data_IF_702180677963
#
_entry.id   IF_702180677963
#
_cell.length_a   1.000
_cell.length_b   1.000
_cell.length_c   1.000
_cell.angle_alpha   90.00
_cell.angle_beta   90.00
_cell.angle_gamma   90.00
#
_symmetry.space_group_name_H-M   'P 1'
#
loop_
_entity.id
_entity.type
_entity.pdbx_description
1 polymer ?
#
# COMPACT_ATOMS: atom_id res chain seq x y z
N UNK A 1 -7.52 30.15 -8.09
CA UNK A 1 -8.59 28.32 -8.63
C UNK A 1 -8.19 27.53 -7.78
N UNK A 2 -8.88 27.38 -7.01
CA UNK A 2 -8.95 26.20 -5.81
C UNK A 2 -8.81 25.18 -6.28
N UNK A 3 -7.43 24.38 -6.70
CA UNK A 3 -7.42 22.69 -7.11
C UNK A 3 -7.40 22.05 -5.43
N UNK A 4 -8.83 21.83 -5.32
CA UNK A 4 -9.37 21.46 -4.16
C UNK A 4 -9.23 19.76 -4.84
N UNK A 5 -7.84 19.04 -4.86
CA UNK A 5 -7.73 17.77 -4.96
C UNK A 5 -8.00 16.97 -3.62
N UNK A 6 -8.95 16.12 -4.58
CA UNK A 6 -9.46 14.89 -3.57
C UNK A 6 -8.19 13.94 -3.93
N UNK A 7 -7.18 14.68 -2.29
CA UNK A 7 -6.73 13.63 -2.09
C UNK A 7 -7.29 12.11 -1.65
N UNK A 8 -6.87 11.29 -2.49
CA UNK A 8 -7.15 10.07 -2.98
C UNK A 8 -7.56 9.54 -1.13
N UNK A 9 -8.53 9.36 -0.45
CA UNK A 9 -9.08 8.78 0.91
C UNK A 9 -8.35 7.87 0.90
N UNK A 10 -7.05 7.42 1.51
CA UNK A 10 -6.35 6.51 2.43
C UNK A 10 -7.08 6.10 3.41
N UNK A 11 -8.23 5.15 3.41
CA UNK A 11 -9.24 4.89 4.48
C UNK A 11 -8.11 3.92 4.94
N UNK A 12 -7.42 3.97 5.88
CA UNK A 12 -6.55 3.25 6.94
C UNK A 12 -7.96 2.63 7.96
N UNK A 13 -8.46 1.38 7.39
CA UNK A 13 -9.00 0.60 7.67
C UNK A 13 -8.44 -0.74 8.69
N UNK A 14 -7.67 0.34 9.41
CA UNK A 14 -7.13 -0.39 10.68
C UNK A 14 -7.97 -0.62 11.74
N UNK A 15 -7.87 -1.90 12.06
CA UNK A 15 -8.34 -1.96 13.40
C UNK A 15 -8.21 -0.89 14.83
N UNK A 16 -9.27 -0.47 15.07
CA UNK A 16 -9.18 0.35 16.57
C UNK A 16 -8.55 -0.51 17.25
N UNK A 17 -7.12 -0.01 17.68
CA UNK A 17 -6.56 -0.79 18.48
C UNK A 17 -7.81 -0.28 19.75
N UNK A 18 -8.01 -1.33 20.59
CA UNK A 18 -9.30 -0.62 21.10
C UNK A 18 -8.86 -0.60 22.86
N UNK A 19 -7.55 -0.26 22.69
CA UNK A 19 -6.65 0.40 24.29
C UNK A 19 -6.37 1.60 24.35
N UNK A 20 -7.29 2.47 22.97
CA UNK A 20 -6.69 3.69 22.53
C UNK A 20 -8.21 4.58 22.68
N UNK A 21 -9.23 3.99 22.83
CA UNK A 21 -10.13 4.91 23.36
C UNK A 21 -10.27 5.10 24.62
N UNK A 22 -9.42 6.44 24.63
CA UNK A 22 -10.03 7.41 26.15
C UNK A 22 -11.48 7.90 25.77
N UNK A 23 -12.26 7.04 26.43
CA UNK A 23 -13.62 7.70 27.19
C UNK A 23 -13.01 9.44 27.77
N UNK A 24 -14.27 10.15 27.32
CA UNK A 24 -14.37 11.53 27.45
C UNK A 24 -14.18 11.52 29.53
N UNK A 25 -13.54 12.28 29.88
CA UNK A 25 -13.68 12.32 31.31
C UNK A 25 -14.73 11.91 32.56
N UNK A 26 -15.62 11.82 31.64
CA UNK A 26 -16.81 11.94 32.58
C UNK A 26 -17.93 11.13 32.29
N UNK A 27 -17.46 10.09 31.91
CA UNK A 27 -18.42 8.81 31.80
C UNK A 27 -17.57 7.64 32.46
N UNK A 28 -17.81 7.00 34.44
CA UNK A 28 -17.62 6.71 35.14
C UNK A 28 -17.92 4.93 34.62
N UNK A 29 -18.82 4.80 33.50
CA UNK A 29 -19.23 3.30 33.56
C UNK A 29 -19.27 3.14 31.69
N UNK A 30 -18.22 3.55 30.58
CA UNK A 30 -18.04 2.66 29.24
C UNK A 30 -17.01 1.86 29.67
N UNK A 31 -17.88 0.51 30.07
CA UNK A 31 -16.66 -0.84 29.61
C UNK A 31 -16.76 -0.49 27.84
N UNK A 32 -15.32 -0.56 27.37
CA UNK A 32 -14.65 -0.84 26.37
C UNK A 32 -15.67 -1.69 25.63
N UNK A 33 -16.18 -1.56 23.98
CA UNK A 33 -17.29 -2.29 23.70
C UNK A 33 -17.08 -4.36 23.80
N UNK A 34 -17.98 -4.88 24.13
CA UNK A 34 -17.70 -6.25 24.87
C UNK A 34 -16.72 -7.20 23.65
N UNK A 35 -17.00 -6.48 22.40
CA UNK A 35 -16.57 -7.14 21.31
C UNK A 35 -15.54 -6.74 20.22
N UNK A 36 -14.20 -7.60 20.54
CA UNK A 36 -13.21 -7.34 19.16
C UNK A 36 -13.79 -7.30 18.09
N UNK A 37 -13.05 -6.47 16.51
CA UNK A 37 -13.69 -6.34 15.70
C UNK A 37 -12.79 -7.55 15.08
N UNK A 38 -14.03 -8.42 14.74
CA UNK A 38 -13.78 -9.71 14.10
C UNK A 38 -13.29 -9.45 12.66
N UNK A 39 -12.28 -10.62 12.04
CA UNK A 39 -12.36 -10.56 10.34
C UNK A 39 -13.37 -10.12 9.70
N UNK A 40 -14.26 -11.19 10.22
CA UNK A 40 -15.98 -10.91 9.52
C UNK A 40 -16.23 -9.18 9.33
N UNK A 41 -16.19 -8.55 10.04
CA UNK A 41 -16.28 -6.76 10.61
C UNK A 41 -15.44 -6.18 9.40
N UNK A 42 -14.21 -6.89 9.43
CA UNK A 42 -13.02 -5.89 8.98
C UNK A 42 -13.75 -6.19 6.89
N UNK A 43 -13.74 -7.08 6.61
CA UNK A 43 -14.14 -7.82 5.22
C UNK A 43 -15.32 -7.35 4.65
N UNK A 44 -16.13 -7.26 6.15
CA UNK A 44 -17.53 -6.24 5.81
C UNK A 44 -17.01 -4.68 5.06
N UNK A 45 -16.55 -4.21 6.13
CA UNK A 45 -16.17 -3.08 5.71
C UNK A 45 -15.32 -2.95 4.21
N UNK A 46 -14.26 -3.40 4.12
CA UNK A 46 -13.43 -4.05 2.68
C UNK A 46 -14.47 -3.70 1.53
N UNK A 47 -15.64 -4.85 1.47
CA UNK A 47 -16.24 -5.13 0.44
C UNK A 47 -17.02 -3.83 0.05
N UNK A 48 -17.25 -3.00 0.69
CA UNK A 48 -18.31 -1.20 0.36
C UNK A 48 -17.01 -0.88 -1.00
N UNK A 49 -15.89 -1.25 -0.66
CA UNK A 49 -14.69 -0.91 -1.66
C UNK A 49 -14.36 -1.79 -2.98
N UNK A 50 -15.26 -2.69 -3.32
CA UNK A 50 -15.47 -3.34 -4.69
C UNK A 50 -16.77 -2.19 -5.63
N UNK A 51 -16.90 -1.16 -4.61
CA UNK A 51 -17.63 -0.64 -6.16
C UNK A 51 -17.15 0.55 -6.65
N UNK A 52 -16.21 0.36 -7.95
CA UNK A 52 -15.07 1.46 -8.70
C UNK A 52 -16.14 2.83 -8.48
N UNK A 53 -17.57 2.58 -8.77
CA UNK A 53 -18.17 3.78 -9.61
C UNK A 53 -18.41 4.98 -8.13
N UNK A 54 -18.66 4.19 -6.89
CA UNK A 54 -19.08 4.89 -5.72
C UNK A 54 -17.58 5.17 -4.69
N UNK A 55 -16.73 4.31 -5.11
CA UNK A 55 -15.27 5.01 -4.05
C UNK A 55 -14.37 5.14 -5.23
N UNK A 56 -14.14 5.90 -5.58
CA UNK A 56 -13.04 6.18 -6.87
C UNK A 56 -11.39 6.16 -5.88
N UNK A 57 -10.78 4.89 -5.31
CA UNK A 57 -9.48 5.27 -4.22
C UNK A 57 -7.75 4.68 -5.75
N UNK A 58 -7.03 5.16 -5.22
CA UNK A 58 -6.15 4.80 -5.91
C UNK A 58 -5.02 3.90 -5.08
N UNK A 59 -5.07 3.68 -3.57
CA UNK A 59 -4.51 2.45 -3.07
C UNK A 59 -5.57 1.90 -1.85
N UNK A 60 -5.59 0.96 -1.15
CA UNK A 60 -6.05 0.09 -0.97
C UNK A 60 -5.16 -0.32 0.80
N UNK A 61 -5.03 0.52 2.19
CA UNK A 61 -4.13 0.46 2.54
C UNK A 61 -4.72 -0.54 3.88
N UNK A 62 -3.78 -2.16 4.00
CA UNK A 62 -4.08 -2.97 5.06
C UNK A 62 -4.25 -2.75 6.21
N UNK A 63 -3.02 -1.58 6.78
CA UNK A 63 -2.81 -1.23 8.28
C UNK A 63 -2.39 -2.50 8.85
N UNK A 64 -2.33 -2.17 10.47
CA UNK A 64 -1.64 -3.48 11.06
C UNK A 64 -2.10 -4.63 10.72
N UNK A 65 -1.66 -5.68 10.95
CA UNK A 65 -1.94 -7.18 11.40
C UNK A 65 -2.80 -7.42 12.32
N UNK A 66 -3.61 -8.44 12.04
CA UNK A 66 -4.64 -8.68 13.56
C UNK A 66 -3.82 -10.05 14.21
N UNK A 67 -5.17 -10.44 15.07
CA UNK A 67 -4.32 -11.05 16.26
C UNK A 67 -3.46 -12.21 16.01
N UNK A 68 -4.45 -13.25 14.76
CA UNK A 68 -3.36 -14.47 14.24
C UNK A 68 -2.69 -14.05 12.85
N UNK A 69 -1.81 -15.23 12.57
CA UNK A 69 -1.23 -15.01 11.82
C UNK A 69 -2.30 -14.89 10.07
N UNK A 70 -3.13 -15.98 10.92
CA UNK A 70 -4.33 -16.52 9.38
C UNK A 70 -5.18 -15.83 9.64
N UNK A 71 -5.49 -14.90 10.81
CA UNK A 71 -6.70 -13.51 10.30
C UNK A 71 -5.81 -12.50 9.64
N UNK A 72 -4.77 -11.92 9.99
CA UNK A 72 -3.91 -11.12 9.23
C UNK A 72 -3.65 -11.44 7.42
N UNK A 73 -3.40 -12.89 7.11
CA UNK A 73 -3.37 -13.76 5.59
C UNK A 73 -4.94 -13.28 5.27
N UNK A 74 -6.14 -13.50 5.96
CA UNK A 74 -7.31 -13.44 5.58
C UNK A 74 -7.50 -12.04 5.34
N UNK A 75 -7.12 -10.99 6.25
CA UNK A 75 -7.13 -9.26 5.74
C UNK A 75 -6.42 -8.79 4.85
N UNK A 76 -5.44 -9.34 4.31
CA UNK A 76 -4.77 -8.91 3.18
C UNK A 76 -5.22 -9.82 1.98
N UNK A 77 -5.26 -11.19 1.81
CA UNK A 77 -5.68 -11.86 0.79
C UNK A 77 -7.33 -11.00 0.03
N UNK A 78 -7.65 -10.56 1.05
CA UNK A 78 -9.29 -9.69 0.88
C UNK A 78 -8.97 -8.82 0.14
N UNK A 79 -7.85 -7.66 0.94
CA UNK A 79 -7.50 -6.20 -0.21
C UNK A 79 -7.19 -6.76 -1.32
N UNK A 80 -6.19 -7.89 -1.72
CA UNK A 80 -5.25 -7.94 -3.09
C UNK A 80 -6.63 -8.18 -3.49
N UNK A 81 -8.00 -9.28 -3.05
CA UNK A 81 -8.88 -9.68 -4.23
C UNK A 81 -9.54 -8.12 -4.88
N UNK A 82 -9.85 -7.43 -3.84
CA UNK A 82 -10.53 -6.35 -3.99
C UNK A 82 -9.89 -5.16 -5.15
N UNK A 83 -8.56 -5.01 -4.70
CA UNK A 83 -7.79 -4.88 -5.93
C UNK A 83 -7.48 -5.37 -7.04
N UNK A 84 -7.77 -6.73 -7.11
CA UNK A 84 -7.42 -7.26 -8.53
C UNK A 84 -8.54 -7.64 -9.45
N UNK A 85 -9.80 -7.68 -8.76
CA UNK A 85 -11.42 -7.24 -9.15
C UNK A 85 -10.99 -5.78 -9.72
N UNK A 86 -10.99 -5.03 -8.87
CA UNK A 86 -11.16 -3.39 -9.47
C UNK A 86 -10.42 -2.83 -10.82
N UNK A 87 -9.38 -3.28 -10.48
CA UNK A 87 -8.22 -2.76 -11.48
C UNK A 87 -7.85 -1.71 -11.70
N UNK A 88 -8.28 -0.73 -10.49
CA UNK A 88 -8.09 0.82 -10.79
C UNK A 88 -6.65 1.38 -9.40
N UNK A 89 -6.47 0.40 -8.51
CA UNK A 89 -5.98 0.54 -7.41
C UNK A 89 -5.10 -0.48 -7.02
N UNK A 90 -4.03 -0.19 -5.96
CA UNK A 90 -3.26 -0.83 -5.46
C UNK A 90 -3.66 -1.40 -3.91
N UNK A 91 -3.21 -2.45 -3.71
CA UNK A 91 -3.13 -2.96 -2.03
C UNK A 91 -1.91 -2.55 -1.56
N UNK A 92 -1.93 -2.46 -0.63
CA UNK A 92 -0.76 -2.51 0.18
C UNK A 92 -0.40 -3.03 1.38
N UNK A 93 0.25 -4.01 1.40
CA UNK A 93 0.03 -4.75 2.76
C UNK A 93 1.46 -5.17 3.45
N UNK A 94 1.40 -6.11 4.29
CA UNK A 94 2.40 -6.00 5.35
C UNK A 94 2.52 -7.31 5.62
N UNK A 95 3.43 -7.32 7.00
CA UNK A 95 3.70 -8.74 7.87
C UNK A 95 2.71 -8.74 8.76
N UNK A 96 2.66 -9.40 9.57
CA UNK A 96 1.71 -9.49 11.45
C UNK A 96 2.66 -9.00 12.18
N UNK A 97 1.98 -7.78 13.42
CA UNK A 97 2.78 -7.41 14.16
C UNK A 97 3.69 -8.34 15.36
N UNK A 98 3.25 -9.45 15.49
CA UNK A 98 3.77 -10.90 15.90
C UNK A 98 5.01 -10.99 15.06
N UNK A 99 4.98 -11.23 13.69
CA UNK A 99 6.03 -11.33 13.18
C UNK A 99 7.61 -10.75 13.41
N UNK A 100 7.40 -9.27 13.96
CA UNK A 100 8.67 -8.51 14.01
C UNK A 100 8.31 -7.83 15.53
N UNK A 101 7.71 -7.70 16.16
CA UNK A 101 7.46 -7.45 18.21
C UNK A 101 7.26 -8.72 18.49
N UNK A 102 7.75 -8.72 19.84
CA UNK A 102 7.06 -9.64 21.29
C UNK A 102 6.05 -8.79 21.65
N UNK A 103 4.95 -9.91 22.67
CA UNK A 103 4.03 -8.97 23.51
C UNK A 103 3.13 -8.60 23.32
N UNK A 104 2.24 -8.40 23.93
CA UNK A 104 0.86 -8.35 23.79
C UNK A 104 0.47 -6.47 24.42
N UNK A 105 0.99 -5.76 24.77
CA UNK A 105 0.66 -4.60 25.59
C UNK A 105 1.29 -3.66 25.27
N UNK A 106 0.92 -2.39 25.55
CA UNK A 106 1.26 -0.93 25.63
C UNK A 106 2.91 -0.50 25.37
N UNK A 107 3.68 -1.37 25.50
CA UNK A 107 5.24 -1.28 24.79
C UNK A 107 5.53 -2.73 23.95
N UNK A 108 5.32 -2.84 22.72
CA UNK A 108 6.07 -4.47 22.56
C UNK A 108 7.50 -3.86 22.13
N UNK A 109 7.78 -5.31 22.43
CA UNK A 109 9.62 -4.95 22.31
C UNK A 109 9.94 -5.58 20.49
N UNK A 110 11.12 -5.42 19.97
CA UNK A 110 11.65 -6.33 18.57
C UNK A 110 11.61 -7.37 19.07
N UNK A 111 11.39 -8.47 18.11
CA UNK A 111 12.18 -9.92 18.70
C UNK A 111 13.84 -9.80 18.66
N UNK A 112 14.51 -10.01 19.43
CA UNK A 112 16.23 -10.47 19.64
C UNK A 112 16.74 -10.79 17.67
N UNK A 113 16.19 -11.94 17.81
CA UNK A 113 17.31 -12.20 16.50
C UNK A 113 16.38 -11.77 15.02
N UNK A 114 17.39 -11.21 14.07
CA UNK A 114 16.27 -10.92 12.96
C UNK A 114 16.51 -11.93 11.92
N UNK A 115 16.80 -13.40 12.54
CA UNK A 115 16.30 -14.30 11.30
C UNK A 115 15.39 -14.54 11.79
N UNK A 116 14.94 -14.91 12.46
CA UNK A 116 13.45 -15.16 13.27
C UNK A 116 12.69 -14.51 12.59
N UNK A 117 12.65 -12.78 12.63
CA UNK A 117 12.07 -12.01 12.39
C UNK A 117 11.81 -12.44 10.81
N UNK A 118 12.84 -12.75 10.20
CA UNK A 118 13.03 -12.80 8.53
C UNK A 118 11.92 -13.59 8.65
N UNK A 119 12.23 -14.95 8.93
CA UNK A 119 11.56 -16.36 8.78
C UNK A 119 10.02 -16.49 9.28
N UNK A 120 9.77 -15.55 10.28
CA UNK A 120 8.23 -14.71 10.46
C UNK A 120 7.53 -14.27 9.38
N UNK A 121 8.30 -12.99 8.67
CA UNK A 121 7.93 -12.30 7.73
C UNK A 121 7.59 -13.06 6.79
N UNK A 122 8.30 -13.82 6.10
CA UNK A 122 8.29 -15.02 5.00
C UNK A 122 7.11 -15.73 5.06
N UNK A 123 6.99 -16.23 6.74
CA UNK A 123 6.19 -17.37 6.71
C UNK A 123 4.48 -16.75 6.46
N UNK A 124 4.65 -15.69 6.88
CA UNK A 124 3.21 -14.67 6.50
C UNK A 124 2.59 -14.32 5.23
N UNK A 125 3.93 -13.62 4.67
CA UNK A 125 3.33 -12.90 3.55
C UNK A 125 3.68 -14.01 2.18
N UNK A 126 4.60 -15.34 2.50
CA UNK A 126 4.65 -16.33 1.23
C UNK A 126 3.13 -16.60 1.46
N UNK A 127 2.24 -16.31 1.96
CA UNK A 127 0.53 -16.82 2.06
C UNK A 127 -0.06 -15.99 1.39
N UNK A 128 0.10 -14.94 0.81
CA UNK A 128 -0.42 -13.77 0.43
C UNK A 128 -0.50 -13.83 -1.67
N UNK A 129 -2.05 -13.98 -1.88
CA UNK A 129 -2.12 -14.09 -3.26
C UNK A 129 -1.18 -13.10 -4.22
N UNK A 130 -0.78 -14.17 -5.32
CA UNK A 130 0.04 -13.39 -6.16
C UNK A 130 -0.75 -12.26 -7.23
N UNK A 131 -0.79 -11.34 -6.81
CA UNK A 131 -1.02 -10.10 -7.58
C UNK A 131 0.18 -8.81 -7.61
N UNK A 132 -0.38 -8.20 -9.63
CA UNK A 132 0.40 -7.14 -9.95
C UNK A 132 -0.09 -5.72 -9.38
N UNK A 133 -1.34 -5.96 -8.87
CA UNK A 133 -2.33 -4.59 -8.03
C UNK A 133 -1.84 -4.72 -6.37
N UNK A 134 -0.83 -5.85 -5.82
CA UNK A 134 -0.45 -5.65 -4.10
C UNK A 134 1.08 -5.16 -4.28
N UNK A 135 1.31 -4.71 -3.26
CA UNK A 135 2.81 -4.37 -2.76
C UNK A 135 2.73 -4.77 -1.70
N UNK A 136 3.86 -5.39 -1.30
CA UNK A 136 4.31 -6.12 0.75
C UNK A 136 5.26 -5.44 0.90
N UNK A 137 4.99 -4.94 1.90
CA UNK A 137 6.21 -4.44 2.56
C UNK A 137 6.86 -5.38 3.69
N UNK A 138 7.86 -5.11 4.40
CA UNK A 138 8.45 -5.28 5.36
C UNK A 138 8.44 -5.44 7.08
N UNK A 139 7.74 -4.62 7.04
CA UNK A 139 7.66 -4.40 8.66
C UNK A 139 6.84 -2.94 9.29
N UNK A 140 7.34 -2.32 10.27
CA UNK A 140 6.68 -1.71 11.49
C UNK A 140 7.99 -0.56 11.78
N UNK A 141 7.46 0.61 11.77
CA UNK A 141 8.67 1.68 12.70
C UNK A 141 7.99 2.46 13.65
N UNK A 142 8.54 2.58 14.16
CA UNK A 142 8.99 3.43 15.58
C UNK A 142 8.44 4.38 15.92
N UNK A 143 7.28 5.38 16.19
CA UNK A 143 7.23 6.39 16.13
C UNK A 143 6.73 7.37 17.76
N UNK A 144 6.86 8.90 17.68
CA UNK A 144 6.51 9.83 19.00
C UNK A 144 4.82 9.86 18.58
N UNK A 145 4.01 9.28 19.14
CA UNK A 145 2.17 9.95 19.12
C UNK A 145 1.93 10.92 20.02
N UNK A 146 2.14 12.09 19.75
CA UNK A 146 2.26 13.22 20.05
C UNK A 146 0.63 13.30 20.99
N UNK A 147 -0.87 12.82 20.22
CA UNK A 147 -1.84 12.57 20.53
C UNK A 147 -1.36 12.20 21.95
N UNK A 148 -1.31 10.96 22.55
CA UNK A 148 -1.21 10.38 23.14
C UNK A 148 0.06 10.29 23.68
N UNK A 149 0.97 10.88 23.86
CA UNK A 149 1.95 11.34 24.45
C UNK A 149 3.20 10.20 24.52
N UNK A 150 3.09 8.87 23.98
CA UNK A 150 3.86 7.98 23.73
C UNK A 150 4.50 7.32 22.40
N UNK A 151 5.28 6.70 22.53
CA UNK A 151 5.55 5.96 21.62
C UNK A 151 5.36 4.78 21.34
N UNK A 152 4.99 4.85 19.81
CA UNK A 152 4.14 2.91 19.40
C UNK A 152 5.04 3.12 18.09
N UNK A 153 4.68 1.40 17.59
CA UNK A 153 5.19 0.32 16.83
C UNK A 153 3.42 0.82 16.11
N UNK A 154 4.42 0.93 14.57
CA UNK A 154 2.99 1.12 13.37
C UNK A 154 3.69 0.35 12.05
N UNK A 155 2.69 0.23 11.73
CA UNK A 155 3.00 -0.64 9.62
C UNK A 155 3.58 0.31 9.21
N UNK A 156 4.21 0.16 8.37
CA UNK A 156 5.26 0.87 7.18
C UNK A 156 3.84 0.96 5.64
N UNK A 157 3.03 0.29 6.03
CA UNK A 157 2.05 -0.16 4.63
C UNK A 157 1.18 1.56 4.09
N UNK A 158 1.33 2.19 5.17
CA UNK A 158 0.87 3.42 5.24
C UNK A 158 2.32 4.31 4.46
N UNK A 159 2.94 4.41 4.78
CA UNK A 159 4.24 5.11 4.26
C UNK A 159 4.82 4.69 2.80
N UNK A 160 4.16 3.28 2.22
CA UNK A 160 4.65 2.64 0.98
C UNK A 160 3.53 3.68 0.33
N UNK A 161 2.29 3.44 0.89
CA UNK A 161 1.58 4.21 -0.15
C UNK A 161 1.77 5.20 -0.50
N UNK A 162 2.14 6.24 0.55
CA UNK A 162 2.49 7.94 0.42
C UNK A 162 3.84 7.78 0.11
N UNK A 163 4.23 7.38 -0.18
CA UNK A 163 5.50 7.21 -1.24
C UNK A 163 4.94 7.47 -2.49
N UNK A 164 4.11 6.45 -2.72
CA UNK A 164 3.83 6.65 -4.20
C UNK A 164 3.22 7.50 -4.38
N UNK A 165 2.45 7.69 -4.16
CA UNK A 165 1.15 9.31 -3.66
C UNK A 165 2.29 10.65 -4.21
N UNK A 166 3.06 10.56 -3.16
CA UNK A 166 4.34 11.98 -3.10
C UNK A 166 4.95 11.74 -4.28
N UNK A 167 5.30 10.72 -5.16
CA UNK A 167 6.02 10.09 -5.91
C UNK A 167 4.82 10.81 -7.51
N UNK A 168 3.76 10.76 -7.18
CA UNK A 168 2.53 11.42 -8.39
C UNK A 168 2.50 12.69 -8.20
N UNK A 169 2.96 12.94 -7.48
CA UNK A 169 2.93 14.73 -6.98
C UNK A 169 4.21 15.91 -7.53
N UNK A 170 5.50 15.01 -6.84
CA UNK A 170 6.22 15.60 -7.18
C UNK A 170 7.10 15.07 -8.65
N UNK A 171 7.11 14.06 -9.32
CA UNK A 171 6.87 13.54 -10.39
C UNK A 171 5.74 12.99 -11.14
N UNK A 172 6.07 11.72 -11.47
CA UNK A 172 5.13 11.08 -12.23
C UNK A 172 4.72 9.93 -11.97
N UNK A 173 3.87 9.44 -12.14
CA UNK A 173 2.86 8.22 -11.29
C UNK A 173 3.86 7.09 -11.76
N UNK A 174 4.38 6.78 -13.34
CA UNK A 174 5.63 5.73 -13.21
C UNK A 174 6.97 5.81 -12.96
N UNK A 175 7.39 6.55 -11.88
CA UNK A 175 8.92 6.67 -11.08
C UNK A 175 8.74 5.89 -10.45
N UNK A 176 9.50 4.93 -9.77
CA UNK A 176 9.93 3.86 -8.60
C UNK A 176 9.65 4.91 -7.45
N UNK A 177 8.75 4.47 -6.53
CA UNK A 177 8.74 5.15 -5.08
C UNK A 177 9.69 4.77 -4.41
N UNK A 178 10.83 3.94 -4.19
CA UNK A 178 11.69 3.46 -3.61
C UNK A 178 12.94 4.30 -4.03
N UNK A 179 13.76 4.03 -2.86
CA UNK A 179 14.84 4.59 -3.30
C UNK A 179 15.22 6.00 -1.92
N UNK A 180 17.21 6.68 -2.06
CA UNK A 180 17.11 7.58 -1.46
C UNK A 180 16.28 8.86 -1.56
N UNK A 181 16.00 9.13 -2.94
CA UNK A 181 15.46 10.37 -3.47
C UNK A 181 13.83 10.42 -2.92
N UNK A 182 13.16 9.38 -3.13
CA UNK A 182 11.42 9.46 -3.55
C UNK A 182 11.30 8.70 -1.97
N UNK A 183 12.12 7.47 -1.48
CA UNK A 183 11.53 6.40 -0.84
C UNK A 183 11.63 6.60 0.60
N UNK A 184 12.44 7.50 1.08
CA UNK A 184 12.36 8.21 2.13
C UNK A 184 11.41 7.88 3.43
N UNK A 185 11.14 7.32 4.47
CA UNK A 185 9.78 7.00 5.23
C UNK A 185 10.63 8.50 6.17
N UNK A 186 9.57 9.21 6.40
CA UNK A 186 8.87 10.07 7.35
C UNK A 186 8.74 10.03 8.65
N UNK A 187 8.94 10.23 9.80
CA UNK A 187 8.60 10.53 10.89
C UNK A 187 8.67 9.38 11.74
N UNK A 188 10.21 8.41 11.39
CA UNK A 188 10.15 7.75 11.89
C UNK A 188 11.30 7.44 12.95
N UNK A 189 11.75 6.62 13.85
CA UNK A 189 12.63 6.86 14.97
C UNK A 189 13.66 5.51 15.04
N UNK A 190 13.26 4.78 14.68
CA UNK A 190 13.97 3.45 14.56
C UNK A 190 12.63 2.37 13.78
N UNK A 191 13.32 1.13 13.25
CA UNK A 191 12.68 0.06 12.65
C UNK A 191 12.30 -0.91 13.65
N UNK A 192 11.23 -1.45 13.36
CA UNK A 192 11.36 -2.98 14.55
C UNK A 192 12.12 -4.09 13.78
N UNK A 193 12.38 -4.07 12.17
CA UNK A 193 13.22 -4.83 11.96
C UNK A 193 14.02 -4.37 10.71
N UNK A 194 15.25 -4.42 10.86
CA UNK A 194 15.85 -3.67 9.92
C UNK A 194 17.35 -5.09 9.37
N UNK A 195 17.07 -5.36 8.19
CA UNK A 195 17.22 -6.70 7.35
C UNK A 195 18.57 -6.09 6.90
N UNK A 196 19.57 -7.56 7.35
CA UNK A 196 21.20 -7.33 6.66
C UNK A 196 20.95 -7.20 5.20
N UNK A 197 22.11 -7.41 4.61
CA UNK A 197 22.06 -7.74 3.13
C UNK A 197 22.03 -8.67 3.13
N UNK A 198 21.97 -10.22 2.91
CA UNK A 198 21.54 -11.47 2.79
C UNK A 198 20.37 -11.45 3.13
N UNK A 199 19.43 -10.81 4.36
CA UNK A 199 18.00 -11.02 4.18
C UNK A 199 17.34 -9.91 3.72
N UNK A 200 17.71 -8.93 2.99
CA UNK A 200 16.61 -8.40 2.33
C UNK A 200 16.92 -9.00 0.84
N UNK A 201 17.96 -9.42 0.28
CA UNK A 201 18.11 -10.25 -0.78
C UNK A 201 17.28 -11.34 -1.17
N UNK A 202 17.34 -11.96 0.54
CA UNK A 202 16.59 -12.69 0.50
C UNK A 202 14.73 -12.60 0.28
N UNK A 203 14.43 -11.59 1.03
CA UNK A 203 13.03 -10.84 1.30
C UNK A 203 12.84 -10.34 -0.50
N UNK A 204 13.81 -9.59 -1.04
CA UNK A 204 13.09 -8.95 -2.34
C UNK A 204 13.14 -10.44 -3.32
N UNK A 205 14.01 -11.02 -3.36
CA UNK A 205 13.25 -12.58 -4.30
C UNK A 205 12.01 -13.22 -3.89
N UNK A 206 11.15 -13.12 -2.75
CA UNK A 206 10.15 -13.55 -2.26
C UNK A 206 9.12 -12.07 -2.33
N UNK A 207 9.05 -10.95 -3.06
CA UNK A 207 8.54 -9.98 -3.98
C UNK A 207 7.97 -9.15 -2.39
N UNK A 208 8.92 -9.31 -1.15
CA UNK A 208 8.73 -8.40 -0.07
C UNK A 208 10.12 -7.18 -0.37
N UNK A 209 9.09 -5.95 -0.19
CA UNK A 209 10.10 -4.78 -0.53
C UNK A 209 10.44 -4.63 1.02
N UNK A 210 11.90 -4.53 1.23
CA UNK A 210 12.91 -4.23 2.62
C UNK A 210 12.42 -2.69 2.81
N UNK A 211 12.32 -2.28 3.79
CA UNK A 211 12.16 -1.51 4.62
C UNK A 211 13.63 -0.82 5.38
N UNK A 212 14.72 -0.55 5.10
CA UNK A 212 15.80 -0.40 5.37
C UNK A 212 16.54 0.84 6.20
N UNK A 213 17.06 0.98 7.22
CA UNK A 213 17.87 2.15 8.09
C UNK A 213 19.20 2.12 7.62
N UNK A 214 19.52 2.60 6.95
CA UNK A 214 21.16 3.01 6.36
C UNK A 214 21.32 4.60 6.98
N UNK A 215 22.34 4.32 7.75
CA UNK A 215 23.69 5.25 8.35
C UNK A 215 23.67 6.50 6.87
N UNK A 216 23.38 7.66 7.64
CA UNK A 216 23.10 9.08 7.23
C UNK A 216 22.08 9.00 6.05
N UNK A 217 21.39 7.76 5.39
CA UNK A 217 20.34 8.11 4.52
C UNK A 217 18.88 8.00 5.53
N UNK A 218 18.86 7.91 6.43
CA UNK A 218 17.71 7.27 7.35
C UNK A 218 16.98 6.11 7.15
N UNK A 219 15.67 6.11 7.03
CA UNK A 219 15.02 5.16 6.74
C UNK A 219 14.56 5.02 5.30
N UNK A 220 15.03 4.22 4.75
CA UNK A 220 14.29 3.79 3.17
C UNK A 220 13.58 2.86 2.48
N UNK A 221 12.64 2.86 1.48
CA UNK A 221 12.07 1.77 0.68
C UNK A 221 13.24 1.17 -0.30
N UNK A 222 13.71 0.24 0.11
CA UNK A 222 14.84 -0.16 -1.10
C UNK A 222 14.31 -1.71 -1.73
N UNK A 223 13.03 -1.44 -2.43
CA UNK A 223 12.18 -2.32 -2.96
C UNK A 223 11.25 -1.83 -3.83
N UNK A 224 11.04 -2.33 -5.33
CA UNK A 224 10.11 -1.45 -5.88
C UNK A 224 9.18 -2.94 -6.45
N UNK A 225 9.19 -4.03 -6.21
CA UNK A 225 8.42 -5.18 -6.28
C UNK A 225 6.85 -5.17 -6.14
N UNK A 226 6.24 -5.86 -7.22
CA UNK A 226 4.67 -5.90 -7.14
C UNK A 226 4.56 -7.10 -6.12
N UNK A 227 3.96 -7.71 -5.88
CA UNK A 227 3.22 -8.94 -5.07
C UNK A 227 3.25 -10.02 -6.20
N UNK A 228 3.52 -10.09 -7.69
CA UNK A 228 3.33 -11.11 -8.30
C UNK A 228 4.65 -11.92 -8.45
N UNK A 229 4.49 -13.59 -8.77
CA UNK A 229 4.96 -14.19 -8.09
C UNK A 229 5.79 -15.42 -9.58
N UNK A 230 5.73 -14.19 -10.68
CA UNK A 230 6.01 -15.28 -11.76
C UNK A 230 6.58 -13.75 -12.16
N UNK A 231 7.84 -14.00 -13.44
CA UNK A 231 8.56 -13.05 -14.13
C UNK A 231 7.49 -12.05 -15.38
N UNK A 232 7.16 -10.77 -15.32
CA UNK A 232 6.54 -10.17 -15.57
C UNK A 232 6.87 -8.88 -15.75
N UNK A 233 6.83 -7.55 -16.91
CA UNK A 233 6.99 -6.80 -16.81
C UNK A 233 6.06 -5.77 -15.67
N UNK A 234 5.18 -6.47 -15.36
CA UNK A 234 4.34 -6.38 -14.24
C UNK A 234 4.45 -6.48 -12.67
N UNK A 235 5.82 -6.95 -12.76
CA UNK A 235 6.38 -7.53 -11.21
C UNK A 235 6.95 -6.50 -10.33
N UNK A 236 6.98 -5.13 -11.08
CA UNK A 236 7.62 -3.79 -10.96
C UNK A 236 6.31 -2.79 -10.52
N UNK A 237 6.61 -2.03 -9.33
CA UNK A 237 5.59 -0.84 -8.74
C UNK A 237 5.16 0.03 -10.12
N UNK A 238 6.05 1.03 -10.47
CA UNK A 238 6.27 1.98 -11.20
C UNK A 238 5.33 1.26 -12.61
N UNK A 239 5.92 0.58 -13.00
CA UNK A 239 4.94 -0.29 -14.78
C UNK A 239 3.87 -0.26 -14.61
N UNK A 240 3.16 -0.96 -13.07
CA UNK A 240 1.85 -1.29 -12.80
C UNK A 240 1.56 -0.18 -12.55
N UNK A 241 1.74 1.26 -12.01
CA UNK A 241 1.17 2.34 -12.16
C UNK A 241 1.10 2.90 -13.06
N UNK A 242 1.95 3.33 -14.13
CA UNK A 242 2.22 3.61 -15.70
C UNK A 242 0.72 3.27 -16.18
N UNK A 243 0.28 1.72 -16.25
CA UNK A 243 -0.62 1.18 -16.65
C UNK A 243 -1.96 1.69 -15.98
N UNK A 244 -2.21 1.76 -14.75
CA UNK A 244 -3.41 1.77 -13.88
C UNK A 244 -3.86 3.97 -14.50
N UNK A 245 -2.55 4.31 -14.34
CA UNK A 245 -2.67 6.04 -14.66
C UNK A 245 -2.85 6.06 -16.80
N UNK A 246 -2.63 5.42 -17.04
CA UNK A 246 -2.67 5.29 -18.73
C UNK A 246 -4.16 4.64 -19.43
N UNK A 247 -4.72 3.21 -18.29
CA UNK A 247 -5.76 2.64 -18.56
C UNK A 247 -6.89 3.60 -18.02
N UNK A 248 -6.67 4.93 -16.87
CA UNK A 248 -8.16 5.35 -16.83
C UNK A 248 -8.12 6.51 -17.23
N UNK A 249 -6.99 7.05 -17.66
CA UNK A 249 -6.90 7.88 -19.19
C UNK A 249 -7.72 7.95 -19.91
N UNK A 250 -7.59 6.65 -20.65
CA UNK A 250 -7.97 6.27 -21.99
C UNK A 250 -9.50 6.02 -21.77
N UNK A 251 -9.94 5.43 -21.01
CA UNK A 251 -11.52 4.63 -20.36
C UNK A 251 -12.01 6.10 -20.45
N UNK A 252 -11.65 7.38 -19.86
CA UNK A 252 -12.12 8.60 -19.53
C UNK A 252 -12.08 8.98 -21.28
N UNK A 253 -11.44 9.03 -21.82
CA UNK A 253 -11.60 9.61 -22.78
C UNK A 253 -12.55 8.59 -24.15
N UNK A 254 -12.16 7.24 -23.54
CA UNK A 254 -13.15 6.36 -24.52
C UNK A 254 -14.92 6.27 -24.34
N UNK A 255 -15.34 6.74 -22.79
CA UNK A 255 -16.85 7.58 -22.70
C UNK A 255 -16.92 8.19 -23.78
N UNK A 256 -16.70 9.05 -23.70
CA UNK A 256 -17.34 10.15 -25.32
C UNK A 256 -17.86 9.26 -26.39
N UNK A 257 -17.20 8.29 -26.64
CA UNK A 257 -17.45 7.36 -27.85
C UNK A 257 -18.13 6.48 -27.55
N UNK A 258 -19.32 6.24 -26.29
CA UNK A 258 -19.97 5.59 -25.82
C UNK A 258 -21.14 5.79 -27.04
N UNK A 259 -21.82 4.61 -27.54
CA UNK A 259 -23.39 4.82 -28.44
C UNK A 259 -22.98 5.39 -29.79
N UNK A 260 -21.50 5.93 -30.06
CA UNK A 260 -21.11 6.56 -31.48
C UNK A 260 -21.37 5.23 -32.53
N UNK A 261 -21.10 5.41 -33.57
CA UNK A 261 -20.67 4.77 -35.04
C UNK A 261 -19.71 4.12 -34.97
N UNK A 262 -19.35 3.05 -35.23
CA UNK A 262 -18.11 2.32 -35.31
C UNK A 262 -17.61 2.70 -36.95
N UNK A 263 -17.37 4.11 -37.15
CA UNK A 263 -17.01 4.39 -38.34
C UNK A 263 -15.83 4.76 -38.85
N UNK A 264 -15.07 5.25 -39.48
CA UNK A 264 -13.28 5.90 -39.51
C UNK A 264 -13.53 7.28 -38.82
N UNK A 265 -14.62 7.85 -39.13
CA UNK A 265 -14.63 9.30 -38.23
C UNK A 265 -14.57 9.30 -37.01
N UNK A 266 -15.10 8.29 -36.08
CA UNK A 266 -15.13 7.83 -34.63
C UNK A 266 -13.52 7.49 -33.98
N UNK A 267 -13.09 6.49 -35.34
CA UNK A 267 -11.90 6.36 -34.57
C UNK A 267 -10.85 6.75 -34.85
N UNK A 268 -10.79 7.81 -36.10
CA UNK A 268 -9.59 8.99 -36.10
C UNK A 268 -10.20 10.10 -35.15
N UNK A 269 -10.58 10.36 -34.46
CA UNK A 269 -11.54 10.78 -33.43
C UNK A 269 -11.08 10.70 -32.39
N UNK A 270 -11.23 9.51 -31.58
CA UNK A 270 -10.49 8.53 -30.56
C UNK A 270 -8.96 8.69 -30.59
N UNK A 271 -8.34 8.49 -31.98
CA UNK A 271 -6.74 8.64 -32.42
C UNK A 271 -6.14 9.67 -31.62
N UNK A 272 -7.00 11.20 -32.18
CA UNK A 272 -6.67 12.43 -31.94
C UNK A 272 -6.65 13.12 -30.78
N UNK A 273 -7.63 12.38 -29.52
CA UNK A 273 -7.37 12.26 -28.23
C UNK A 273 -6.12 11.50 -27.51
N UNK A 274 -5.94 10.04 -28.26
CA UNK A 274 -5.66 9.32 -27.07
C UNK A 274 -3.81 9.66 -27.64
N UNK A 275 -3.75 9.71 -28.90
CA UNK A 275 -2.32 10.00 -29.41
C UNK A 275 -1.59 11.30 -28.90
N UNK A 276 -1.88 12.56 -28.66
CA UNK A 276 -1.30 13.41 -27.94
C UNK A 276 -1.18 13.44 -26.30
N UNK A 277 -1.86 12.59 -25.87
CA UNK A 277 -1.67 11.87 -24.63
C UNK A 277 -0.56 11.11 -24.48
N UNK A 278 -0.50 9.87 -24.97
CA UNK A 278 0.59 8.84 -25.22
C UNK A 278 2.15 9.37 -25.19
N UNK A 279 1.68 10.48 -26.26
CA UNK A 279 2.90 11.20 -26.60
C UNK A 279 3.83 12.39 -25.89
N UNK A 280 2.92 12.55 -24.77
CA UNK A 280 3.32 13.40 -23.44
C UNK A 280 3.94 12.36 -22.36
N UNK A 281 3.20 11.20 -22.18
CA UNK A 281 3.69 10.29 -21.69
C UNK A 281 4.85 9.33 -21.77
N UNK A 282 5.05 9.63 -23.52
CA UNK A 282 6.47 9.34 -24.22
C UNK A 282 7.61 10.66 -23.57
N UNK A 283 7.27 11.56 -23.95
CA UNK A 283 8.05 13.10 -23.65
C UNK A 283 8.65 12.74 -22.18
N UNK A 284 8.04 12.61 -21.40
CA UNK A 284 7.76 12.26 -19.87
C UNK A 284 8.59 11.01 -19.40
N UNK A 285 8.95 10.23 -19.70
CA UNK A 285 9.51 9.11 -20.46
C UNK A 285 8.96 7.60 -19.40
N UNK A 286 7.43 8.04 -19.63
CA UNK A 286 6.71 6.74 -19.40
C UNK A 286 7.13 5.65 -20.26
N UNK A 287 6.82 5.59 -21.52
CA UNK A 287 6.71 5.34 -22.67
C UNK A 287 8.15 5.42 -23.59
N UNK A 288 8.08 4.17 -24.47
CA UNK A 288 9.61 4.34 -25.09
C UNK A 288 8.71 4.71 -26.22
N UNK A 289 7.83 3.74 -26.81
CA UNK A 289 6.46 4.16 -28.33
C UNK A 289 5.92 3.33 -27.82
N UNK A 290 4.80 3.43 -28.63
CA UNK A 290 3.75 2.85 -28.77
C UNK A 290 2.71 3.13 -30.10
#
# INVERSE_FOLDING_TARGET
PVLNGWFGMCIVLGGIDNTSFKSPTNVSTFTAPPFPTTLGDIISGYNQFSNIREYPVNYLIMGPGMGSREETVGKANKLISIASDRKDCIAVVGPSKSDVLSGSGVAPVPLVNSDTQTSNILATCNQYTSSSYAVIDSGYKYIFDRFNNKFRYIPTNSDVAGMMARTSQNSFPWFSPAGADRGVVNNAVKLAYNPSQAQRDLLYTKRINPVVAFPGQGIILFGDKTALSYVSAFDRINVRRLFLNVETAIERAARAQLFEFNDDITRANFVKIVEPFLRDVQAKRGITDF
#
